data_IF_712940878011
#
_entry.id   IF_712940878011
#
_cell.length_a   1.000
_cell.length_b   1.000
_cell.length_c   1.000
_cell.angle_alpha   90.00
_cell.angle_beta   90.00
_cell.angle_gamma   90.00
#
_symmetry.space_group_name_H-M   'P 1'
#
loop_
_entity.id
_entity.type
_entity.pdbx_description
1 polymer ?
#
# COMPACT_ATOMS: atom_id res chain seq x y z
N UNK A 1 -13.26 -11.62 -15.24
CA UNK A 1 -14.28 -12.35 -15.74
C UNK A 1 -15.59 -11.69 -15.46
N UNK A 2 -15.99 -11.58 -14.38
CA UNK A 2 -17.73 -11.29 -13.98
C UNK A 2 -17.85 -9.90 -14.32
N UNK A 3 -16.89 -9.09 -14.79
CA UNK A 3 -17.42 -7.59 -15.55
C UNK A 3 -17.36 -7.24 -16.92
N UNK A 4 -16.48 -8.36 -17.18
CA UNK A 4 -17.09 -8.30 -18.98
C UNK A 4 -18.34 -8.73 -19.69
N UNK A 5 -19.14 -9.47 -18.68
CA UNK A 5 -20.36 -10.09 -18.80
C UNK A 5 -21.39 -8.93 -18.77
N UNK A 6 -21.37 -7.85 -17.72
CA UNK A 6 -21.88 -6.88 -17.81
C UNK A 6 -21.46 -5.53 -18.83
N UNK A 7 -20.17 -5.45 -19.36
CA UNK A 7 -20.28 -4.51 -20.14
C UNK A 7 -21.17 -5.15 -21.53
N UNK A 8 -20.84 -6.40 -22.24
CA UNK A 8 -21.75 -7.07 -22.56
C UNK A 8 -22.99 -6.69 -22.99
N UNK A 9 -23.70 -6.72 -21.45
CA UNK A 9 -25.14 -6.57 -21.60
C UNK A 9 -25.38 -4.96 -22.02
N UNK A 10 -24.61 -4.07 -21.09
CA UNK A 10 -24.84 -2.52 -21.04
C UNK A 10 -24.88 -2.11 -22.70
N UNK A 11 -23.72 -2.46 -23.69
CA UNK A 11 -23.54 -2.25 -25.14
C UNK A 11 -24.72 -3.42 -26.08
N UNK A 12 -24.90 -4.29 -25.60
CA UNK A 12 -26.20 -4.90 -26.35
C UNK A 12 -27.63 -4.02 -26.02
N UNK A 13 -27.32 -3.29 -24.81
CA UNK A 13 -28.78 -2.88 -24.65
C UNK A 13 -28.60 -1.53 -24.92
N UNK A 14 -27.68 -0.64 -25.75
CA UNK A 14 -27.46 0.32 -26.27
C UNK A 14 -27.24 1.43 -25.39
N UNK A 15 -26.66 0.96 -24.18
CA UNK A 15 -26.80 1.50 -22.92
C UNK A 15 -24.90 2.40 -23.17
N UNK A 16 -24.70 3.65 -22.84
CA UNK A 16 -23.34 4.63 -22.86
C UNK A 16 -22.86 3.78 -21.71
N UNK A 17 -21.46 3.67 -21.52
CA UNK A 17 -21.18 3.52 -20.18
C UNK A 17 -19.78 3.95 -20.12
N UNK A 18 -18.89 4.25 -18.99
CA UNK A 18 -17.30 4.43 -18.65
C UNK A 18 -17.25 3.08 -18.22
N UNK A 19 -15.61 2.43 -18.21
CA UNK A 19 -15.51 1.24 -17.22
C UNK A 19 -14.67 2.42 -16.26
N UNK A 20 -15.03 1.66 -15.25
CA UNK A 20 -14.18 2.69 -13.74
C UNK A 20 -13.10 1.75 -13.31
N UNK A 21 -12.03 1.66 -13.72
CA UNK A 21 -10.66 1.01 -13.07
C UNK A 21 -10.33 1.89 -11.51
N UNK A 22 -9.20 1.14 -10.93
CA UNK A 22 -8.41 2.36 -9.86
C UNK A 22 -7.49 1.69 -9.83
N UNK A 23 -6.34 2.73 -9.23
CA UNK A 23 -4.69 2.36 -9.18
C UNK A 23 -4.51 1.54 -8.24
N UNK A 24 -5.91 0.67 -7.54
CA UNK A 24 -5.40 -0.06 -5.99
C UNK A 24 -4.48 0.59 -4.97
N UNK A 25 -4.62 1.94 -4.74
CA UNK A 25 -4.46 2.97 -4.19
C UNK A 25 -4.89 2.22 -2.34
N UNK A 26 -6.04 1.93 -2.68
CA UNK A 26 -7.10 1.40 -1.69
C UNK A 26 -6.27 0.24 -0.47
N UNK A 27 -6.50 0.05 0.98
CA UNK A 27 -5.91 -0.74 1.82
C UNK A 27 -4.54 -1.25 1.48
N UNK A 28 -3.70 -0.53 1.39
CA UNK A 28 -2.03 -0.83 0.92
C UNK A 28 -1.49 0.56 1.03
N UNK A 29 -0.12 0.47 1.48
CA UNK A 29 0.92 1.07 1.69
C UNK A 29 2.19 1.85 0.19
N UNK A 30 2.01 1.03 -0.07
CA UNK A 30 3.04 1.39 -1.44
C UNK A 30 2.25 0.61 -3.01
N UNK A 31 1.29 0.30 -2.94
CA UNK A 31 0.12 0.22 -3.92
C UNK A 31 0.06 -1.23 -3.78
N UNK A 32 -0.59 -1.64 -5.14
CA UNK A 32 -0.74 -3.19 -5.52
C UNK A 32 -0.23 -3.43 -7.35
N UNK A 33 1.00 -3.06 -7.76
CA UNK A 33 1.38 -2.75 -8.88
C UNK A 33 0.57 -3.76 -9.76
N UNK A 34 0.74 -5.23 -9.83
CA UNK A 34 0.33 -6.33 -10.77
C UNK A 34 -1.56 -5.76 -10.80
N UNK A 35 -1.91 -5.57 -9.67
CA UNK A 35 -3.56 -5.90 -9.60
C UNK A 35 -3.83 -4.51 -9.94
N UNK A 36 -3.17 -3.62 -10.39
CA UNK A 36 -3.55 -2.33 -10.92
C UNK A 36 -3.36 -2.29 -12.08
N UNK A 37 -2.20 -2.66 -12.72
CA UNK A 37 -1.88 -3.12 -14.13
C UNK A 37 -2.75 -3.46 -14.83
N UNK A 38 -3.17 -5.03 -14.44
CA UNK A 38 -4.10 -5.53 -15.09
C UNK A 38 -5.44 -5.41 -14.81
N UNK A 39 -5.81 -4.56 -13.93
CA UNK A 39 -7.11 -3.56 -13.61
C UNK A 39 -7.06 -2.77 -14.88
N UNK A 40 -6.61 -1.55 -14.98
CA UNK A 40 -6.25 -0.64 -16.24
C UNK A 40 -6.62 -1.30 -17.41
N UNK A 41 -5.28 -2.09 -17.76
CA UNK A 41 -5.69 -2.64 -19.37
C UNK A 41 -6.71 -3.24 -19.91
N UNK A 42 -7.05 -3.90 -18.53
CA UNK A 42 -8.61 -5.10 -18.69
C UNK A 42 -10.12 -3.88 -18.90
N UNK A 43 -10.10 -2.72 -18.02
CA UNK A 43 -10.93 -2.15 -18.51
C UNK A 43 -10.93 -1.52 -19.75
N UNK A 44 -9.66 -0.56 -20.07
CA UNK A 44 -9.30 0.38 -21.32
C UNK A 44 -9.93 -0.77 -22.54
N UNK A 45 -9.04 -2.04 -22.71
CA UNK A 45 -9.69 -3.21 -23.73
C UNK A 45 -10.96 -3.36 -23.96
N UNK A 46 -11.45 -3.71 -23.01
CA UNK A 46 -13.02 -4.20 -22.55
C UNK A 46 -13.72 -3.35 -22.74
N UNK A 47 -13.46 -1.70 -22.92
CA UNK A 47 -14.59 -0.55 -22.39
C UNK A 47 -14.21 -0.62 -24.37
N UNK A 48 -13.01 -0.49 -24.91
CA UNK A 48 -13.23 -0.12 -26.28
C UNK A 48 -13.75 -1.26 -27.11
N UNK A 49 -13.69 -2.73 -26.58
CA UNK A 49 -14.30 -3.78 -27.49
C UNK A 49 -15.70 -3.47 -27.67
N UNK A 50 -16.39 -2.93 -26.35
CA UNK A 50 -17.72 -3.29 -26.33
C UNK A 50 -18.93 -1.40 -26.21
N UNK A 51 -17.78 -1.02 -26.67
CA UNK A 51 -18.45 0.31 -27.26
C UNK A 51 -18.28 1.43 -26.02
N UNK A 52 -18.17 1.50 -24.93
CA UNK A 52 -17.55 2.22 -23.69
C UNK A 52 -17.30 4.08 -24.31
N UNK A 53 -17.24 4.61 -23.95
CA UNK A 53 -17.35 6.07 -24.28
C UNK A 53 -15.82 6.27 -23.31
N UNK A 54 -15.31 5.72 -22.48
CA UNK A 54 -13.72 5.78 -22.14
C UNK A 54 -14.00 4.96 -20.60
N UNK A 55 -12.86 5.91 -19.85
CA UNK A 55 -12.68 5.37 -18.39
C UNK A 55 -12.73 6.66 -17.81
N UNK A 56 -13.32 5.66 -16.61
CA UNK A 56 -13.45 6.82 -15.40
C UNK A 56 -11.76 6.29 -13.78
N UNK A 57 -10.64 6.65 -14.55
CA UNK A 57 -10.04 6.00 -13.19
C UNK A 57 -10.21 6.60 -11.93
N UNK A 58 -10.05 5.07 -10.95
CA UNK A 58 -10.54 5.69 -9.78
C UNK A 58 -9.16 5.57 -8.83
N UNK A 59 -8.91 6.62 -7.80
CA UNK A 59 -7.84 6.41 -6.41
C UNK A 59 -8.43 6.55 -4.76
N UNK A 60 -8.45 5.56 -4.08
CA UNK A 60 -9.33 5.48 -3.28
C UNK A 60 -8.17 5.68 -1.97
N UNK A 61 -8.87 5.90 -1.10
CA UNK A 61 -8.37 5.56 0.29
C UNK A 61 -8.89 5.60 1.40
N UNK A 62 -8.69 4.26 1.25
CA UNK A 62 -10.29 3.53 2.14
C UNK A 62 -9.27 3.16 3.58
N UNK A 63 -9.94 3.41 4.85
CA UNK A 63 -9.37 3.15 6.26
C UNK A 63 -8.44 3.60 6.39
N UNK A 64 -8.23 5.38 6.02
CA UNK A 64 -7.32 6.00 6.07
C UNK A 64 -6.16 5.34 5.01
N UNK A 65 -5.95 6.71 4.14
CA UNK A 65 -5.12 6.83 3.01
C UNK A 65 -3.84 7.34 3.53
N UNK A 66 -3.00 5.80 3.56
CA UNK A 66 -1.38 5.79 3.98
C UNK A 66 -0.32 5.55 2.75
N UNK A 67 -0.78 5.37 1.58
CA UNK A 67 -0.32 5.23 0.38
C UNK A 67 -0.19 6.53 0.30
N UNK A 68 1.07 7.11 -0.28
CA UNK A 68 1.47 8.77 -0.45
C UNK A 68 0.91 8.51 -1.95
N UNK A 69 0.60 10.17 -2.65
CA UNK A 69 0.16 10.32 -3.99
C UNK A 69 1.28 10.18 -5.27
N UNK A 70 2.46 10.13 -4.54
CA UNK A 70 3.39 10.10 -5.58
C UNK A 70 3.57 8.44 -6.47
N UNK A 71 3.12 7.67 -5.49
CA UNK A 71 3.12 6.02 -5.71
C UNK A 71 1.94 5.71 -6.94
N UNK A 72 1.07 6.79 -6.73
CA UNK A 72 -0.14 6.59 -7.87
C UNK A 72 -0.09 6.91 -8.94
N UNK A 73 1.35 7.96 -9.19
CA UNK A 73 1.05 8.73 -10.20
C UNK A 73 2.14 7.88 -11.63
N UNK A 74 2.46 7.18 -11.62
CA UNK A 74 2.60 5.59 -12.66
C UNK A 74 1.48 4.79 -13.01
N UNK A 75 0.31 4.94 -12.33
CA UNK A 75 -0.75 4.47 -12.83
C UNK A 75 -1.55 5.19 -13.52
N UNK A 76 -1.69 6.64 -12.89
CA UNK A 76 -2.27 7.57 -13.60
C UNK A 76 -1.74 7.87 -15.27
N UNK A 77 -0.47 8.18 -15.09
CA UNK A 77 0.02 7.81 -16.55
C UNK A 77 -0.09 6.27 -17.52
N UNK A 78 -0.18 5.85 -16.68
CA UNK A 78 -0.70 3.85 -17.68
C UNK A 78 -2.30 4.35 -18.17
N UNK A 79 -2.85 4.59 -17.41
CA UNK A 79 -4.36 4.85 -17.66
C UNK A 79 -4.37 5.74 -18.56
N UNK A 80 -4.12 6.90 -18.86
CA UNK A 80 -4.24 8.19 -19.66
C UNK A 80 -3.53 7.68 -20.70
N UNK A 81 -2.67 6.82 -21.00
CA UNK A 81 -2.43 6.29 -22.36
C UNK A 81 -2.52 5.34 -22.57
N UNK A 82 -3.05 4.56 -21.83
CA UNK A 82 -4.36 3.60 -22.65
C UNK A 82 -5.13 3.80 -23.16
N UNK A 83 -6.01 5.09 -22.30
CA UNK A 83 -7.02 5.90 -22.60
C UNK A 83 -7.20 5.82 -24.20
N UNK A 84 -6.12 6.63 -24.42
CA UNK A 84 -5.78 7.15 -26.02
C UNK A 84 -5.28 6.23 -26.87
N UNK A 85 -4.54 4.79 -26.36
CA UNK A 85 -3.92 4.18 -27.38
C UNK A 85 -3.66 2.63 -26.86
N UNK A 86 -4.71 2.38 -26.26
CA UNK A 86 -5.16 0.76 -26.31
C UNK A 86 -4.24 -0.14 -26.62
N UNK A 87 -2.40 -0.70 -26.42
CA UNK A 87 -2.05 -1.25 -27.20
C UNK A 87 -1.26 -1.60 -26.15
N UNK A 88 -1.18 -3.37 -26.30
CA UNK A 88 0.21 -4.21 -25.41
C UNK A 88 1.95 -3.56 -25.78
N UNK A 89 2.30 -3.31 -24.60
CA UNK A 89 3.34 -2.52 -24.99
C UNK A 89 4.20 -1.26 -24.26
N UNK A 90 2.79 -0.64 -24.18
CA UNK A 90 2.78 0.67 -23.38
C UNK A 90 3.50 1.47 -22.65
N UNK A 91 4.18 0.32 -21.89
CA UNK A 91 4.68 0.27 -20.25
C UNK A 91 5.55 1.18 -20.53
N UNK A 92 6.21 0.81 -21.69
CA UNK A 92 8.62 1.71 -21.34
C UNK A 92 7.92 3.00 -22.32
N UNK A 93 6.81 3.13 -22.98
CA UNK A 93 6.42 4.61 -22.94
C UNK A 93 5.95 5.22 -21.78
N UNK A 94 5.12 4.73 -20.66
CA UNK A 94 5.49 5.39 -19.36
C UNK A 94 6.10 5.71 -18.80
N UNK A 95 6.81 4.55 -18.41
CA UNK A 95 8.35 4.95 -17.96
C UNK A 95 9.09 6.35 -17.96
N UNK A 96 9.16 6.40 -19.28
CA UNK A 96 9.97 7.30 -19.50
C UNK A 96 9.67 8.97 -19.21
N UNK A 97 7.86 8.67 -19.86
CA UNK A 97 7.05 9.81 -19.86
C UNK A 97 6.82 10.34 -17.80
N UNK A 98 6.92 9.23 -17.13
CA UNK A 98 6.79 9.34 -15.93
C UNK A 98 7.83 9.76 -15.15
N UNK A 99 9.27 9.29 -15.82
CA UNK A 99 10.20 9.74 -14.83
C UNK A 99 10.47 11.34 -15.65
N UNK A 100 10.72 11.74 -16.72
CA UNK A 100 11.12 12.74 -17.20
C UNK A 100 10.19 14.05 -17.39
N UNK A 101 8.59 13.76 -17.35
CA UNK A 101 7.83 15.03 -16.97
C UNK A 101 6.85 14.70 -15.89
N UNK A 102 6.76 13.69 -14.99
CA UNK A 102 5.70 14.00 -13.48
C UNK A 102 6.87 13.71 -12.63
N UNK A 103 7.70 13.68 -12.44
CA UNK A 103 8.85 12.76 -11.62
C UNK A 103 10.00 14.29 -11.52
N UNK A 104 10.41 14.90 -12.85
CA UNK A 104 11.50 15.26 -13.35
C UNK A 104 13.06 14.44 -12.51
N UNK A 105 13.19 13.26 -12.80
CA UNK A 105 13.95 12.64 -12.24
C UNK A 105 14.96 12.81 -13.70
N UNK A 106 15.84 13.05 -13.41
CA UNK A 106 17.13 13.04 -14.48
C UNK A 106 18.03 11.07 -14.07
N UNK A 107 17.83 11.03 -13.18
CA UNK A 107 18.67 9.25 -12.87
C UNK A 107 17.70 8.63 -13.66
N UNK A 108 16.13 8.63 -13.84
CA UNK A 108 15.47 7.81 -14.70
C UNK A 108 14.86 6.33 -14.04
N UNK A 109 15.50 6.18 -12.84
CA UNK A 109 15.12 5.17 -11.62
C UNK A 109 14.02 5.24 -10.91
N UNK A 110 13.47 6.51 -10.29
CA UNK A 110 12.34 6.61 -9.34
C UNK A 110 10.96 6.34 -9.56
N UNK A 111 10.66 5.87 -10.88
CA UNK A 111 9.75 5.02 -11.80
C UNK A 111 9.17 3.75 -11.75
N UNK A 112 10.64 2.75 -11.87
CA UNK A 112 10.89 2.15 -11.74
C UNK A 112 11.11 1.36 -10.01
N UNK A 113 11.76 1.58 -9.30
CA UNK A 113 11.59 1.59 -7.94
C UNK A 113 10.21 2.14 -7.45
N UNK A 114 9.17 3.04 -7.95
CA UNK A 114 8.34 2.68 -6.94
C UNK A 114 7.04 1.96 -7.60
N UNK A 115 7.58 1.32 -8.94
CA UNK A 115 6.47 -0.12 -9.27
C UNK A 115 7.01 -1.45 -8.64
N UNK A 116 8.19 -1.64 -8.43
CA UNK A 116 8.99 -2.70 -7.42
C UNK A 116 9.01 -2.74 -6.54
N UNK A 117 8.72 -1.56 -5.73
CA UNK A 117 7.91 -1.04 -4.59
C UNK A 117 6.61 -1.69 -4.37
N UNK A 118 6.11 -1.40 -5.61
CA UNK A 118 4.30 -1.75 -5.42
C UNK A 118 4.17 -3.14 -5.63
N UNK A 119 4.81 -4.26 -5.63
CA UNK A 119 4.81 -5.82 -5.83
C UNK A 119 5.43 -6.41 -4.37
N UNK A 120 5.67 -5.60 -3.15
CA UNK A 120 6.11 -5.60 -1.81
C UNK A 120 5.26 -6.72 -1.22
N UNK A 121 4.12 -6.81 -1.68
CA UNK A 121 3.04 -7.96 -1.41
C UNK A 121 3.21 -8.93 -1.70
N UNK A 122 3.59 -9.60 -2.71
CA UNK A 122 4.11 -10.78 -3.36
C UNK A 122 5.20 -11.64 -2.36
N UNK A 123 5.76 -10.63 -1.14
CA UNK A 123 6.40 -11.46 -0.13
C UNK A 123 6.08 -11.12 0.94
N UNK A 124 4.78 -11.30 1.28
CA UNK A 124 4.13 -11.47 2.59
C UNK A 124 3.76 -12.79 2.40
N UNK A 125 3.44 -12.86 3.60
CA UNK A 125 3.12 -14.42 3.95
C UNK A 125 2.20 -14.72 3.54
N UNK A 126 0.78 -13.65 3.61
CA UNK A 126 -0.41 -14.06 2.99
C UNK A 126 -1.24 -13.48 1.54
N UNK A 127 -1.36 -13.93 1.02
CA UNK A 127 -2.13 -12.88 0.29
C UNK A 127 -3.51 -12.53 0.81
N UNK A 128 -3.67 -11.18 0.03
CA UNK A 128 -4.75 -10.40 1.02
C UNK A 128 -5.78 -10.11 -0.43
N UNK A 129 -6.81 -10.81 -0.58
CA UNK A 129 -7.89 -9.66 -1.66
C UNK A 129 -8.22 -8.83 -1.63
N UNK A 130 -7.98 -7.52 -1.94
CA UNK A 130 -8.33 -6.20 -2.63
C UNK A 130 -7.61 -5.13 -1.80
N UNK A 131 -6.62 -6.08 -0.78
CA UNK A 131 -5.78 -5.17 0.17
C UNK A 131 -4.12 -6.00 0.33
N UNK A 132 -3.49 -5.87 1.52
CA UNK A 132 -2.15 -6.03 1.28
C UNK A 132 -2.21 -6.33 3.17
N UNK A 133 -1.61 -7.18 3.56
CA UNK A 133 -1.34 -7.91 5.08
C UNK A 133 -0.56 -7.03 5.37
N UNK A 134 0.49 -6.07 5.06
CA UNK A 134 0.47 -5.20 5.89
C UNK A 134 -0.36 -3.95 6.44
N UNK A 135 -1.17 -3.70 5.51
CA UNK A 135 -2.33 -2.72 5.39
C UNK A 135 -3.14 -3.57 6.45
N UNK A 136 -3.83 -4.66 6.89
CA UNK A 136 -4.55 -5.49 7.74
C UNK A 136 -3.92 -5.12 9.56
N UNK A 137 -2.71 -4.95 9.20
CA UNK A 137 -2.24 -4.89 10.62
C UNK A 137 -2.90 -3.56 11.30
N UNK A 138 -2.91 -2.34 9.97
CA UNK A 138 -3.85 -1.43 10.73
C UNK A 138 -4.96 -1.34 11.20
N UNK A 139 -6.00 -2.08 9.97
CA UNK A 139 -7.27 -1.75 10.22
C UNK A 139 -7.50 -2.88 11.22
N UNK A 140 -6.67 -4.33 11.63
CA UNK A 140 -7.04 -5.18 12.68
C UNK A 140 -6.74 -4.48 14.15
N UNK A 141 -5.98 -4.11 14.08
CA UNK A 141 -5.27 -2.60 14.97
C UNK A 141 -6.12 -1.91 15.70
N UNK A 142 -7.14 -1.44 14.62
CA UNK A 142 -7.71 -0.24 15.19
C UNK A 142 -9.40 -0.95 15.32
N UNK A 143 -9.77 -1.77 14.43
CA UNK A 143 -10.85 -2.35 15.03
C UNK A 143 -11.04 -3.35 16.02
N UNK A 144 -9.63 -3.80 16.44
CA UNK A 144 -9.54 -4.49 18.46
C UNK A 144 -10.08 -3.65 18.85
N UNK A 145 -9.85 -2.02 19.05
CA UNK A 145 -11.02 -1.15 19.82
C UNK A 145 -11.93 -0.97 19.95
N UNK A 146 -12.58 -1.61 18.80
CA UNK A 146 -14.36 -1.54 18.36
C UNK A 146 -15.42 -2.43 18.95
N UNK A 147 -14.39 -3.44 19.21
CA UNK A 147 -14.50 -4.86 19.95
C UNK A 147 -15.03 -4.64 21.60
N UNK A 148 -16.31 -4.92 21.76
CA UNK A 148 -16.68 -4.56 23.18
C UNK A 148 -16.23 -6.12 24.00
N UNK A 149 -16.36 -7.22 23.15
CA UNK A 149 -16.31 -8.23 23.78
C UNK A 149 -15.49 -9.37 23.43
N UNK A 150 -14.67 -9.02 23.11
CA UNK A 150 -13.02 -9.47 23.03
C UNK A 150 -12.04 -8.85 23.13
N UNK A 151 -11.28 -9.27 23.46
CA UNK A 151 -9.69 -8.71 24.31
C UNK A 151 -9.43 -8.27 23.11
N UNK A 152 -8.62 -6.93 22.73
CA UNK A 152 -7.56 -6.33 21.76
C UNK A 152 -6.89 -7.47 21.24
N UNK A 153 -6.19 -7.75 22.07
CA UNK A 153 -4.82 -9.17 21.85
C UNK A 153 -5.55 -10.08 21.12
N UNK A 154 -6.32 -10.58 21.44
CA UNK A 154 -7.09 -11.82 20.61
C UNK A 154 -7.59 -11.96 19.63
N UNK A 155 -8.37 -10.81 19.62
CA UNK A 155 -8.74 -10.25 18.10
C UNK A 155 -7.52 -10.11 16.94
N UNK A 156 -6.50 -9.52 17.20
CA UNK A 156 -5.04 -8.83 16.52
C UNK A 156 -4.92 -10.79 16.10
N UNK A 157 -4.83 -11.25 17.17
CA UNK A 157 -4.12 -13.14 16.61
C UNK A 157 -5.25 -14.05 16.23
N UNK A 158 -6.22 -13.63 16.17
CA UNK A 158 -7.39 -13.97 15.11
C UNK A 158 -7.13 -13.82 14.02
N UNK A 159 -6.85 -12.39 13.49
CA UNK A 159 -7.20 -12.09 12.46
C UNK A 159 -5.54 -12.26 12.00
N UNK A 160 -4.54 -12.20 12.12
CA UNK A 160 -2.77 -12.11 11.99
C UNK A 160 -1.91 -13.14 12.09
N UNK A 161 -2.55 -14.12 13.31
CA UNK A 161 -2.00 -14.93 13.83
C UNK A 161 -1.49 -16.34 12.49
N UNK A 162 -2.11 -16.37 11.64
CA UNK A 162 -1.62 -17.22 10.75
C UNK A 162 -0.89 -16.80 9.82
N UNK A 163 -0.84 -15.50 9.56
CA UNK A 163 0.19 -14.76 8.87
C UNK A 163 1.48 -13.84 9.35
N UNK A 164 1.75 -14.80 10.64
CA UNK A 164 2.78 -14.01 11.37
C UNK A 164 4.10 -14.32 10.48
N UNK A 165 5.50 -13.64 10.77
CA UNK A 165 6.64 -13.48 10.00
C UNK A 165 7.47 -14.70 10.29
N UNK A 166 8.24 -15.06 10.08
CA UNK A 166 9.67 -15.88 10.82
C UNK A 166 10.72 -15.11 10.36
N UNK A 167 11.61 -15.03 11.17
CA UNK A 167 13.10 -14.40 11.07
C UNK A 167 13.70 -14.20 9.53
N UNK A 168 13.97 -15.63 8.91
CA UNK A 168 14.33 -15.57 7.67
C UNK A 168 13.22 -14.62 6.29
N UNK A 169 12.04 -14.59 6.71
CA UNK A 169 11.11 -13.96 5.55
C UNK A 169 10.94 -12.48 6.35
N UNK A 170 11.70 -11.83 7.92
CA UNK A 170 11.26 -10.83 8.30
C UNK A 170 12.78 -10.23 7.28
N UNK A 171 13.95 -10.84 7.23
CA UNK A 171 15.05 -10.52 6.82
C UNK A 171 14.77 -10.24 5.60
N UNK A 172 14.25 -11.46 4.41
CA UNK A 172 14.38 -11.03 3.14
C UNK A 172 13.39 -9.97 2.53
N UNK A 173 12.31 -9.44 3.65
CA UNK A 173 11.62 -8.46 3.27
C UNK A 173 12.57 -7.26 3.87
N UNK A 174 13.09 -7.12 4.66
CA UNK A 174 13.97 -5.77 5.34
C UNK A 174 15.23 -5.74 4.03
N UNK A 175 15.89 -7.12 3.59
CA UNK A 175 16.81 -6.92 2.31
C UNK A 175 15.69 -5.84 1.41
N UNK A 176 14.96 -6.59 1.07
CA UNK A 176 14.13 -5.98 0.25
C UNK A 176 14.00 -4.55 -0.16
N UNK A 177 13.36 -4.15 1.39
CA UNK A 177 13.14 -2.44 1.74
C UNK A 177 14.36 -2.02 1.87
N UNK A 178 15.64 -2.04 2.51
CA UNK A 178 16.80 -1.73 2.31
C UNK A 178 17.57 -1.14 0.88
N UNK A 179 17.19 -2.48 -0.22
CA UNK A 179 17.75 -2.49 -1.50
C UNK A 179 17.02 -1.32 -1.95
N UNK A 180 15.43 -0.74 -1.46
CA UNK A 180 14.93 0.02 -2.33
C UNK A 180 15.30 1.84 -1.65
N UNK A 181 15.31 1.68 -0.29
CA UNK A 181 16.37 2.51 0.24
C UNK A 181 17.35 2.98 -0.06
N UNK A 182 18.57 2.51 -0.83
CA UNK A 182 19.63 2.74 -1.52
C UNK A 182 19.49 3.12 -3.05
N UNK A 183 18.27 2.47 -3.78
CA UNK A 183 17.82 3.18 -4.80
C UNK A 183 17.63 4.45 -4.94
N UNK A 184 16.35 4.73 -3.70
CA UNK A 184 15.80 6.10 -3.48
C UNK A 184 17.24 7.64 -2.95
N UNK A 185 17.79 6.76 -2.41
CA UNK A 185 19.27 7.65 -2.28
C UNK A 185 19.72 8.17 -3.88
N UNK A 186 20.13 7.38 -5.12
CA UNK A 186 20.65 7.74 -6.17
C UNK A 186 19.60 8.61 -7.24
N UNK A 187 18.25 8.04 -6.80
CA UNK A 187 17.17 9.20 -7.51
C UNK A 187 17.78 10.35 -7.15
N UNK A 188 17.35 11.10 -8.99
CA UNK A 188 17.32 12.79 -8.60
C UNK A 188 15.87 13.35 -9.05
N UNK A 189 14.94 13.39 -8.23
CA UNK A 189 13.70 14.23 -7.99
C UNK A 189 13.63 14.99 -7.06
N UNK A 190 12.20 15.55 -6.81
CA UNK A 190 11.63 16.36 -5.84
C UNK A 190 11.84 15.63 -4.14
N UNK A 191 12.64 16.27 -3.53
CA UNK A 191 12.87 16.02 -2.09
C UNK A 191 11.06 15.57 -1.86
N UNK A 192 10.05 16.05 -1.74
CA UNK A 192 8.34 15.51 -1.11
C UNK A 192 8.51 14.28 -2.02
N UNK A 193 9.12 13.85 -3.04
CA UNK A 193 8.68 12.15 -3.44
C UNK A 193 9.54 11.55 -3.17
N UNK A 194 10.70 12.02 -2.85
CA UNK A 194 11.72 11.33 -1.81
C UNK A 194 11.09 10.72 -0.34
N UNK A 195 10.40 11.72 0.25
CA UNK A 195 10.18 11.71 1.52
C UNK A 195 8.55 10.86 1.66
N UNK A 196 7.83 11.11 0.79
CA UNK A 196 6.54 10.19 0.39
C UNK A 196 7.12 8.39 0.07
N UNK A 197 8.04 8.36 -0.85
CA UNK A 197 8.52 7.07 -1.19
C UNK A 197 9.25 6.29 0.61
N UNK A 198 10.00 7.35 1.13
CA UNK A 198 10.85 7.19 2.21
C UNK A 198 9.86 6.53 3.35
N UNK A 199 8.55 7.36 3.51
CA UNK A 199 7.47 7.04 4.08
C UNK A 199 7.19 5.69 4.24
N UNK A 200 6.68 5.86 3.26
CA UNK A 200 6.43 4.03 2.92
C UNK A 200 6.42 2.86 2.78
N UNK A 201 7.78 3.30 2.57
CA UNK A 201 9.39 1.76 2.93
C UNK A 201 9.02 1.81 4.51
N UNK A 202 9.59 2.42 5.05
CA UNK A 202 9.66 2.71 6.43
C UNK A 202 8.33 2.29 7.19
N UNK A 203 7.15 2.70 6.96
CA UNK A 203 6.18 2.36 7.42
C UNK A 203 6.01 0.61 6.62
N UNK A 204 6.27 0.38 6.08
CA UNK A 204 6.15 -1.55 5.80
C UNK A 204 7.16 -2.04 6.59
N UNK A 205 8.56 -1.81 6.50
CA UNK A 205 9.64 -1.85 7.95
C UNK A 205 9.17 -2.48 9.46
N UNK A 206 8.29 -0.87 9.93
CA UNK A 206 7.58 -1.10 10.75
C UNK A 206 6.73 -2.08 11.51
N UNK A 207 5.24 -2.32 9.96
CA UNK A 207 4.38 -3.15 9.79
C UNK A 207 5.13 -4.56 9.97
N UNK A 208 5.98 -4.89 8.89
CA UNK A 208 6.81 -6.55 9.02
C UNK A 208 7.32 -6.66 10.69
N UNK A 209 7.86 -5.68 11.15
CA UNK A 209 8.14 -6.04 12.33
C UNK A 209 7.23 -6.19 13.31
N UNK A 210 6.30 -5.99 13.36
CA UNK A 210 4.70 -6.18 13.77
C UNK A 210 4.53 -7.73 13.50
N UNK A 211 4.61 -7.90 12.69
CA UNK A 211 4.25 -9.00 12.18
C UNK A 211 5.19 -10.59 12.84
N UNK A 212 6.77 -10.12 12.47
CA UNK A 212 7.35 -10.64 13.32
C UNK A 212 7.12 -11.03 14.71
N UNK A 213 6.72 -9.81 15.76
CA UNK A 213 6.52 -9.85 17.03
C UNK A 213 5.49 -10.48 17.29
N UNK A 214 4.03 -11.10 16.36
CA UNK A 214 3.11 -11.86 16.81
C UNK A 214 3.99 -13.67 16.74
N UNK A 215 4.56 -13.68 16.14
CA UNK A 215 5.19 -15.41 15.57
C UNK A 215 5.71 -15.50 16.95
N UNK A 216 4.72 -16.68 17.47
CA UNK A 216 4.37 -17.06 19.18
C UNK A 216 5.62 -18.40 18.81
N UNK A 217 5.82 -18.64 17.91
CA UNK A 217 7.39 -19.73 17.69
C UNK A 217 8.93 -18.86 18.56
N UNK A 218 8.35 -17.98 19.07
CA UNK A 218 9.60 -17.03 19.27
C UNK A 218 9.38 -16.50 20.92
N UNK A 219 10.66 -16.41 21.80
CA UNK A 219 10.41 -16.61 23.30
C UNK A 219 9.59 -15.24 23.92
N UNK A 220 9.05 -14.76 24.68
CA UNK A 220 8.03 -13.51 25.24
C UNK A 220 9.31 -12.26 25.06
N UNK A 221 10.73 -12.59 25.46
CA UNK A 221 12.33 -11.49 25.47
C UNK A 221 12.17 -11.26 23.93
N UNK A 222 12.01 -12.22 23.32
CA UNK A 222 12.38 -11.83 21.79
C UNK A 222 11.23 -10.88 21.36
N UNK A 223 10.38 -11.34 21.00
CA UNK A 223 8.67 -10.60 21.10
C UNK A 223 8.19 -9.20 21.52
N UNK A 224 9.02 -9.40 22.62
CA UNK A 224 8.93 -7.99 23.49
C UNK A 224 9.84 -6.98 23.00
N UNK A 225 11.03 -7.24 22.97
CA UNK A 225 12.30 -6.50 21.79
C UNK A 225 11.60 -6.07 20.62
N UNK A 226 10.59 -6.73 19.45
CA UNK A 226 10.11 -7.06 18.49
C UNK A 226 9.06 -5.44 18.71
N UNK A 227 7.93 -5.89 19.50
CA UNK A 227 6.89 -4.67 20.20
C UNK A 227 7.79 -3.44 20.30
N UNK A 228 8.55 -3.60 21.11
CA UNK A 228 9.07 -2.22 21.39
C UNK A 228 9.94 -1.70 20.17
N UNK A 229 10.89 -2.31 19.63
CA UNK A 229 11.51 -1.81 18.16
C UNK A 229 10.16 -1.20 17.21
N UNK A 230 8.94 -1.33 17.10
CA UNK A 230 7.57 -0.59 16.46
C UNK A 230 7.40 0.64 17.49
N UNK A 231 7.64 0.31 18.80
CA UNK A 231 6.72 1.49 19.41
C UNK A 231 7.73 2.75 19.27
N UNK A 232 9.40 2.54 19.50
CA UNK A 232 10.18 3.60 18.74
C UNK A 232 10.12 4.27 17.27
N UNK A 233 9.38 3.92 16.67
CA UNK A 233 9.16 4.76 15.03
C UNK A 233 7.71 5.54 15.13
N UNK A 234 7.24 5.42 16.29
CA UNK A 234 5.65 5.80 16.38
C UNK A 234 6.26 7.60 15.78
N UNK A 235 6.71 8.61 16.71
CA UNK A 235 7.00 9.97 16.31
C UNK A 235 7.45 10.17 15.14
N UNK A 236 8.65 9.44 14.59
CA UNK A 236 8.79 9.28 13.24
C UNK A 236 7.75 9.32 12.03
N UNK A 237 7.06 8.33 12.21
CA UNK A 237 5.94 8.21 11.30
C UNK A 237 4.84 8.93 11.38
N UNK A 238 3.98 9.66 12.67
CA UNK A 238 3.71 10.43 12.74
C UNK A 238 4.22 12.05 12.40
N UNK A 239 5.00 12.06 12.62
CA UNK A 239 5.92 13.89 11.82
C UNK A 239 5.86 13.34 10.91
N UNK A 240 6.59 12.28 9.78
CA UNK A 240 6.69 12.08 8.39
C UNK A 240 5.15 12.32 8.00
N UNK A 241 4.08 11.65 8.46
CA UNK A 241 3.20 11.80 7.74
C UNK A 241 2.48 13.25 7.58
N UNK A 242 2.29 13.65 9.17
CA UNK A 242 1.78 15.05 8.71
C UNK A 242 2.76 15.97 7.73
N UNK A 243 4.10 15.95 7.84
CA UNK A 243 4.69 16.45 6.60
C UNK A 243 3.84 16.52 5.42
N UNK A 244 4.23 14.78 4.89
CA UNK A 244 3.91 14.83 3.22
C UNK A 244 2.40 14.65 2.92
N UNK A 245 1.53 15.04 4.34
CA UNK A 245 -0.33 14.84 4.21
C UNK A 245 -0.51 16.35 3.87
N UNK A 246 0.32 17.35 4.69
CA UNK A 246 0.32 18.58 4.30
C UNK A 246 0.39 19.42 3.01
N UNK A 247 1.88 18.88 2.59
CA UNK A 247 2.19 19.23 1.49
C UNK A 247 1.09 18.86 0.27
N UNK A 248 0.30 18.06 0.36
CA UNK A 248 -0.36 17.32 -0.58
C UNK A 248 -2.42 17.83 -0.20
N UNK A 249 -2.38 18.05 0.93
CA UNK A 249 -3.80 17.47 1.20
C UNK A 249 -3.61 18.78 2.21
N UNK A 250 -5.22 19.17 2.52
CA UNK A 250 -5.94 20.00 3.86
C UNK A 250 -5.37 18.75 4.92
N UNK A 251 -6.10 19.73 6.15
CA UNK A 251 -5.46 18.85 7.48
C UNK A 251 -6.75 17.94 7.87
N UNK A 252 -7.83 17.93 6.69
CA UNK A 252 -8.88 17.04 6.77
C UNK A 252 -8.50 16.00 7.05
N UNK A 253 -8.82 15.23 8.04
CA UNK A 253 -8.74 13.51 8.05
C UNK A 253 -7.31 12.93 8.61
N UNK A 254 -6.52 13.85 8.79
CA UNK A 254 -5.73 13.79 9.29
C UNK A 254 -4.74 13.17 10.77
N UNK A 255 -5.51 13.76 11.78
CA UNK A 255 -5.61 12.98 12.81
C UNK A 255 -6.41 11.76 12.77
N UNK A 256 -7.49 11.47 11.89
CA UNK A 256 -8.11 10.28 11.33
C UNK A 256 -7.10 9.16 11.39
N UNK A 257 -5.90 9.83 10.45
CA UNK A 257 -4.85 8.48 9.91
C UNK A 257 -4.53 8.41 11.02
N UNK A 258 -3.53 9.54 11.72
CA UNK A 258 -2.64 9.25 12.84
C UNK A 258 -3.37 8.68 14.01
N UNK A 259 -4.71 8.31 14.17
CA UNK A 259 -5.04 8.01 15.49
C UNK A 259 -5.05 5.91 15.16
N UNK A 260 -4.96 5.56 13.65
CA UNK A 260 -4.37 4.61 13.18
C UNK A 260 -3.38 3.91 13.32
N UNK A 261 -2.39 4.95 13.21
CA UNK A 261 -0.72 4.71 13.44
C UNK A 261 -1.15 4.19 15.22
N UNK A 262 -1.48 5.15 16.21
CA UNK A 262 -1.88 5.10 17.84
C UNK A 262 -2.47 3.97 18.11
N UNK A 263 -3.39 3.51 17.35
CA UNK A 263 -3.54 2.11 17.73
C UNK A 263 -3.02 0.86 17.49
N UNK A 264 -2.31 0.61 16.07
CA UNK A 264 -1.13 -0.12 16.03
C UNK A 264 -0.26 -0.21 17.31
N UNK A 265 0.14 0.91 17.63
CA UNK A 265 1.26 0.99 18.69
C UNK A 265 0.27 0.94 20.24
N UNK A 266 -0.85 1.17 20.35
CA UNK A 266 -1.32 0.80 21.74
C UNK A 266 -1.76 -1.09 21.75
N UNK A 267 -1.81 -1.68 20.39
CA UNK A 267 -1.82 -2.89 20.55
C UNK A 267 -0.43 -3.41 20.86
N UNK A 268 0.79 -3.00 20.62
CA UNK A 268 2.04 -3.19 21.03
C UNK A 268 2.16 -2.94 22.34
N UNK A 269 1.64 -2.34 22.92
CA UNK A 269 1.67 -2.03 24.68
C UNK A 269 0.95 -2.73 25.31
N UNK A 270 0.00 -3.28 25.02
CA UNK A 270 -0.92 -4.63 25.37
C UNK A 270 -0.47 -5.86 25.14
N UNK A 271 0.42 -6.35 24.12
CA UNK A 271 1.40 -7.35 23.98
C UNK A 271 2.42 -7.33 25.09
N UNK A 272 3.17 -6.20 25.08
CA UNK A 272 4.14 -6.22 26.47
C UNK A 272 3.51 -6.55 27.49
N UNK A 273 2.47 -6.22 27.79
CA UNK A 273 1.76 -6.00 29.11
C UNK A 273 1.48 -7.74 28.91
N UNK A 274 0.84 -8.05 28.29
CA UNK A 274 0.50 -9.45 28.66
C UNK A 274 1.55 -10.80 28.26
N UNK A 275 2.72 -10.28 27.52
CA UNK A 275 4.02 -11.02 27.67
C UNK A 275 5.06 -11.29 28.94
N UNK A 276 4.92 -9.88 29.57
CA UNK A 276 5.27 -9.90 30.94
C UNK A 276 5.37 -11.01 31.70
N UNK A 277 3.73 -11.10 32.21
CA UNK A 277 3.30 -11.83 32.76
C UNK A 277 3.29 -13.32 32.96
N UNK A 278 3.11 -13.38 31.58
CA UNK A 278 3.24 -14.71 30.77
C UNK A 278 4.78 -15.43 31.02
#
# INVERSE_FOLDING_TARGET
MKSTKNLKKLSNAGIKFLAAPGTSSWNTIAGRKDDAFENILNACYYAKEYGGEGILLTDWGDNGHFQPLSISFPYLAYAGLLSYRCEEGMFKQVRKFVNRNIFHDSSGMINDLILDLGNYYHYENRYVGNATLSFRVIVASTDAFDQSEVDPIDYVMDELGDATLTIEKYNALMDFYDSKCNQLVDCNCEDLVKDEIGFAIHMLKTLATFLLALNEDYDNKFRIKRFKEVLKQKEILIESLKYIWLERNKYSELDNSISKINNVMAICEKFIGRLKWR
#
